data_IF_793583519770
#
_entry.id   IF_793583519770
#
_cell.length_a   1.000
_cell.length_b   1.000
_cell.length_c   1.000
_cell.angle_alpha   90.00
_cell.angle_beta   90.00
_cell.angle_gamma   90.00
#
_symmetry.space_group_name_H-M   'P 1'
#
loop_
_entity.id
_entity.type
_entity.pdbx_description
1 polymer ?
#
# COMPACT_ATOMS: atom_id res chain seq x y z
N UNK A 1 -0.79 25.96 -42.74
CA UNK A 1 -0.16 24.43 -42.83
C UNK A 1 -1.60 24.07 -42.26
N UNK A 2 -1.68 22.89 -42.62
CA UNK A 2 -3.33 22.66 -42.32
C UNK A 2 -2.84 21.14 -41.25
N UNK A 3 -3.17 21.00 -40.47
CA UNK A 3 -3.10 19.88 -39.33
C UNK A 3 -3.55 18.64 -39.95
N UNK A 4 -2.53 17.47 -39.63
CA UNK A 4 -2.53 16.09 -40.04
C UNK A 4 -3.10 15.16 -39.40
N UNK A 5 -3.97 15.90 -38.20
CA UNK A 5 -5.44 14.86 -37.51
C UNK A 5 -6.17 15.64 -37.04
N UNK A 6 -7.76 15.81 -37.72
CA UNK A 6 -8.52 16.72 -37.34
C UNK A 6 -9.33 16.02 -35.77
N UNK A 7 -8.95 14.80 -35.75
CA UNK A 7 -9.52 14.60 -34.02
C UNK A 7 -8.94 14.82 -33.05
N UNK A 8 -7.43 16.04 -33.46
CA UNK A 8 -6.70 16.23 -31.93
C UNK A 8 -6.59 17.57 -31.77
N UNK A 9 -8.36 18.25 -32.13
CA UNK A 9 -8.36 19.62 -31.43
C UNK A 9 -8.75 20.01 -30.57
N UNK A 10 -7.32 20.03 -29.41
CA UNK A 10 -7.27 20.31 -28.20
C UNK A 10 -7.49 22.26 -27.86
N UNK A 11 -7.40 22.78 -28.60
CA UNK A 11 -7.20 24.21 -28.76
C UNK A 11 -8.17 24.62 -28.59
N UNK A 12 -9.72 24.53 -27.97
CA UNK A 12 -10.53 25.18 -27.75
C UNK A 12 -11.25 24.90 -26.48
N UNK A 13 -10.60 24.09 -25.43
CA UNK A 13 -10.94 24.50 -23.75
C UNK A 13 -10.14 25.39 -23.40
N UNK A 14 -10.85 26.97 -23.08
CA UNK A 14 -10.37 27.73 -22.90
C UNK A 14 -10.12 27.73 -21.16
N UNK A 15 -9.27 27.56 -20.78
CA UNK A 15 -8.24 27.03 -19.69
C UNK A 15 -8.55 28.26 -18.74
N UNK A 16 -8.49 28.50 -17.61
CA UNK A 16 -8.98 29.59 -16.58
C UNK A 16 -7.32 30.13 -16.16
N UNK A 17 -6.84 31.58 -16.56
CA UNK A 17 -5.05 32.13 -16.09
C UNK A 17 -5.06 31.63 -14.68
N UNK A 18 -6.04 31.26 -13.54
CA UNK A 18 -5.90 30.81 -12.56
C UNK A 18 -6.30 29.90 -12.41
N UNK A 19 -5.41 28.49 -11.84
CA UNK A 19 -6.04 27.04 -11.29
C UNK A 19 -5.91 27.24 -9.65
N UNK A 20 -6.88 27.75 -9.17
CA UNK A 20 -6.96 27.67 -8.24
C UNK A 20 -7.92 26.31 -7.37
N UNK A 21 -7.14 25.19 -7.59
CA UNK A 21 -7.49 24.38 -6.99
C UNK A 21 -7.29 23.61 -5.71
N UNK A 22 -7.87 24.25 -4.47
CA UNK A 22 -7.75 23.90 -3.25
C UNK A 22 -7.88 22.00 -3.16
N UNK A 23 -7.15 21.59 -3.16
CA UNK A 23 -7.24 20.36 -2.98
C UNK A 23 -8.34 19.57 -2.19
N UNK A 24 -8.84 20.35 -1.23
CA UNK A 24 -10.09 19.68 -0.52
C UNK A 24 -11.05 21.40 -0.11
N UNK A 25 -11.36 21.89 -0.72
CA UNK A 25 -12.22 22.94 -0.40
C UNK A 25 -14.09 22.34 0.19
N UNK A 26 -14.06 22.51 1.26
CA UNK A 26 -15.50 22.22 1.60
C UNK A 26 -14.90 20.96 2.80
N UNK A 27 -14.23 20.33 2.94
CA UNK A 27 -13.86 19.42 3.99
C UNK A 27 -13.55 19.61 5.25
N UNK A 28 -15.10 20.04 5.88
CA UNK A 28 -14.99 19.86 7.57
C UNK A 28 -14.86 18.69 7.95
N UNK A 29 -13.71 18.27 8.26
CA UNK A 29 -13.70 17.24 9.57
C UNK A 29 -14.92 15.61 9.39
N UNK A 30 -14.88 15.54 7.69
CA UNK A 30 -15.71 14.39 7.53
C UNK A 30 -14.65 13.13 7.77
N UNK A 31 -14.35 12.79 9.08
CA UNK A 31 -13.65 11.03 8.89
C UNK A 31 -14.36 10.09 8.36
N UNK A 32 -14.51 9.47 7.33
CA UNK A 32 -15.39 8.72 6.88
C UNK A 32 -14.83 7.50 7.17
N UNK A 33 -16.00 7.35 8.51
CA UNK A 33 -16.21 6.25 8.99
C UNK A 33 -17.43 5.53 8.52
N UNK A 34 -17.07 4.41 9.21
CA UNK A 34 -18.56 2.91 8.76
C UNK A 34 -19.39 3.10 8.61
N UNK A 35 -20.24 4.43 9.05
CA UNK A 35 -21.58 4.58 9.53
C UNK A 35 -22.73 5.53 7.77
N UNK A 36 -21.69 5.92 7.05
CA UNK A 36 -22.14 6.61 5.99
C UNK A 36 -21.87 5.46 4.29
N UNK A 37 -21.51 4.43 4.59
CA UNK A 37 -21.34 3.79 3.18
C UNK A 37 -22.83 2.74 2.88
N UNK A 38 -23.25 2.94 1.61
CA UNK A 38 -24.48 1.96 1.22
C UNK A 38 -24.26 0.79 0.96
N UNK A 39 -23.03 0.95 1.20
CA UNK A 39 -22.44 -0.75 1.21
C UNK A 39 -21.07 -1.05 2.05
N UNK A 40 -20.97 -0.95 3.33
CA UNK A 40 -20.29 -1.30 4.37
C UNK A 40 -19.32 -2.53 4.05
N UNK A 41 -20.04 -3.44 4.30
CA UNK A 41 -19.44 -4.89 4.38
C UNK A 41 -18.59 -4.99 2.83
N UNK A 42 -18.93 -4.22 1.74
CA UNK A 42 -18.50 -4.94 0.44
C UNK A 42 -17.14 -4.24 0.35
N UNK A 43 -16.97 -2.60 0.61
CA UNK A 43 -16.18 -2.00 0.89
C UNK A 43 -15.21 -2.56 1.70
N UNK A 44 -15.47 -2.83 3.14
CA UNK A 44 -14.20 -3.39 3.78
C UNK A 44 -13.77 -4.54 3.39
N UNK A 45 -14.03 -5.58 2.95
CA UNK A 45 -13.87 -6.68 2.13
C UNK A 45 -12.77 -6.47 0.84
N UNK A 46 -12.97 -5.48 0.25
CA UNK A 46 -12.36 -4.99 -0.91
C UNK A 46 -11.15 -4.37 -0.13
N UNK A 47 -10.92 -3.63 0.79
CA UNK A 47 -9.84 -2.79 1.07
C UNK A 47 -9.26 -4.13 1.93
N UNK A 48 -9.54 -4.73 2.56
CA UNK A 48 -9.19 -6.09 3.21
C UNK A 48 -8.43 -7.17 2.55
N UNK A 49 -9.07 -6.99 0.86
CA UNK A 49 -8.54 -8.08 0.53
C UNK A 49 -7.23 -7.41 -0.39
N UNK A 50 -7.26 -6.35 -0.84
CA UNK A 50 -6.31 -5.45 -1.74
C UNK A 50 -6.34 -4.02 -1.23
N UNK A 51 -5.57 -4.00 -0.47
CA UNK A 51 -5.39 -2.71 0.40
C UNK A 51 -4.58 -1.82 -0.61
N UNK A 52 -4.96 -0.61 -0.79
CA UNK A 52 -3.75 -0.04 -1.32
C UNK A 52 -2.95 0.13 -1.32
N UNK A 53 -2.19 0.09 0.08
CA UNK A 53 -0.82 0.02 0.86
C UNK A 53 -0.69 -1.39 0.23
N UNK A 54 -0.82 -2.89 0.22
CA UNK A 54 -0.74 -3.93 -1.07
C UNK A 54 -0.17 -3.33 -2.39
N UNK A 55 -0.60 -3.27 -3.21
CA UNK A 55 -0.98 -2.82 -4.30
C UNK A 55 0.78 -1.69 -4.26
N UNK A 56 0.34 -0.59 -3.70
CA UNK A 56 1.71 0.36 -3.34
C UNK A 56 2.88 -0.61 -3.49
N UNK A 57 3.15 -1.28 -2.34
CA UNK A 57 3.83 -2.39 -1.66
C UNK A 57 4.03 -3.46 -3.29
N UNK A 58 3.21 -3.64 -3.72
CA UNK A 58 3.42 -4.66 -5.08
C UNK A 58 3.99 -3.86 -6.49
N UNK A 59 3.46 -2.75 -5.98
CA UNK A 59 4.47 -1.61 -7.39
C UNK A 59 5.53 -1.64 -7.41
N UNK A 60 5.99 -1.22 -6.26
CA UNK A 60 7.30 -0.86 -5.69
C UNK A 60 8.09 -1.89 -5.91
N UNK A 61 8.27 -3.56 -5.21
CA UNK A 61 8.69 -4.50 -5.57
C UNK A 61 9.18 -4.99 -7.15
N UNK A 62 8.19 -4.33 -8.26
CA UNK A 62 8.33 -4.45 -9.87
C UNK A 62 9.04 -3.60 -9.99
N UNK A 63 9.24 -2.75 -9.90
CA UNK A 63 9.87 -1.84 -9.85
C UNK A 63 11.64 -1.54 -9.62
N UNK A 64 11.53 -1.98 -8.33
CA UNK A 64 13.26 -2.50 -7.71
C UNK A 64 13.51 -3.51 -8.74
N UNK A 65 12.67 -4.06 -9.36
CA UNK A 65 13.45 -5.61 -10.31
C UNK A 65 13.60 -4.91 -11.79
N UNK A 66 12.79 -3.73 -12.23
CA UNK A 66 13.25 -2.91 -13.00
C UNK A 66 14.12 -2.30 -13.24
N UNK A 67 14.72 -1.24 -12.57
CA UNK A 67 16.13 -0.74 -11.65
C UNK A 67 17.02 -1.40 -11.98
N UNK A 68 16.42 -2.85 -11.19
CA UNK A 68 17.93 -3.45 -10.92
C UNK A 68 18.51 -4.24 -12.39
N UNK A 69 17.40 -4.88 -13.25
CA UNK A 69 17.59 -5.25 -14.81
C UNK A 69 18.41 -4.03 -15.14
N UNK A 70 17.91 -2.57 -15.44
CA UNK A 70 18.10 -1.35 -16.31
C UNK A 70 19.45 -1.11 -15.74
N UNK A 71 19.91 -0.97 -14.67
CA UNK A 71 21.52 -1.08 -14.20
C UNK A 71 22.38 -1.77 -14.82
N UNK A 72 21.94 -3.11 -15.13
CA UNK A 72 22.85 -3.97 -15.66
C UNK A 72 23.17 -3.65 -17.30
N UNK A 73 22.72 -2.38 -17.91
CA UNK A 73 22.89 -2.19 -19.26
C UNK A 73 22.81 -0.33 -19.10
N UNK A 74 22.97 -0.04 -17.59
CA UNK A 74 23.43 1.18 -17.95
C UNK A 74 23.81 1.66 -16.44
N UNK A 75 25.01 1.43 -15.89
CA UNK A 75 25.57 1.38 -15.06
C UNK A 75 25.56 2.80 -13.88
N UNK A 76 25.32 3.97 -14.75
CA UNK A 76 25.21 5.02 -14.35
C UNK A 76 23.66 5.46 -13.40
N UNK A 77 22.53 4.43 -13.87
CA UNK A 77 21.65 4.80 -12.91
C UNK A 77 21.74 4.40 -11.46
N UNK A 78 22.67 3.53 -11.26
CA UNK A 78 22.66 2.90 -9.39
C UNK A 78 22.99 4.48 -8.71
N UNK A 79 23.95 5.35 -9.10
CA UNK A 79 24.32 6.65 -8.47
C UNK A 79 23.20 7.47 -9.20
N UNK A 80 21.90 7.82 -9.90
CA UNK A 80 21.28 8.51 -9.98
C UNK A 80 19.86 8.57 -8.36
N UNK A 81 19.75 10.17 -8.47
CA UNK A 81 18.88 9.92 -7.01
C UNK A 81 17.67 9.61 -7.12
N UNK A 82 17.17 10.03 -8.29
CA UNK A 82 15.67 8.93 -7.73
C UNK A 82 15.59 7.67 -7.50
N UNK A 83 17.08 7.04 -8.59
CA UNK A 83 16.89 5.35 -7.71
C UNK A 83 17.43 5.23 -6.78
N UNK A 84 18.47 6.23 -5.89
CA UNK A 84 18.67 6.06 -4.48
C UNK A 84 17.44 6.30 -3.61
N UNK A 85 16.78 7.30 -3.81
CA UNK A 85 15.61 7.27 -3.30
C UNK A 85 14.51 5.77 -3.33
N UNK A 86 14.37 5.76 -4.30
CA UNK A 86 13.61 4.78 -4.08
C UNK A 86 13.87 3.47 -3.65
N UNK A 87 15.34 3.52 -3.56
CA UNK A 87 15.79 2.27 -2.46
C UNK A 87 15.90 2.40 -0.99
N UNK A 88 16.18 3.70 -0.89
CA UNK A 88 15.64 4.22 0.60
C UNK A 88 14.02 4.34 1.14
N UNK A 89 13.40 4.36 0.29
CA UNK A 89 11.82 4.21 0.26
C UNK A 89 11.37 2.95 0.66
N UNK A 90 12.06 1.82 -0.21
CA UNK A 90 11.57 0.43 -0.18
C UNK A 90 12.31 -0.24 1.17
N UNK A 91 13.18 0.32 1.93
CA UNK A 91 14.47 -0.41 2.77
C UNK A 91 13.64 0.41 3.55
N UNK A 92 13.08 1.66 3.95
CA UNK A 92 11.90 1.99 5.42
C UNK A 92 10.63 1.61 5.28
N UNK A 93 10.24 1.12 4.26
CA UNK A 93 8.90 0.51 3.92
C UNK A 93 8.77 -1.61 4.36
N UNK A 94 10.16 -1.75 4.02
CA UNK A 94 10.11 -2.72 4.58
C UNK A 94 10.60 -3.51 5.86
N UNK A 95 11.26 -2.37 6.37
CA UNK A 95 11.18 -2.16 8.01
C UNK A 95 10.43 -2.29 9.02
N UNK A 96 9.43 -1.10 8.31
CA UNK A 96 7.91 -1.33 9.03
C UNK A 96 7.33 -1.85 8.96
N UNK A 97 7.44 -2.86 7.62
CA UNK A 97 6.73 -4.11 7.45
C UNK A 97 7.19 -5.44 8.49
N UNK A 98 8.21 -5.30 8.90
CA UNK A 98 8.87 -6.00 9.86
C UNK A 98 8.68 -5.91 11.06
N UNK A 99 8.86 -4.73 11.78
CA UNK A 99 8.10 -4.10 12.77
C UNK A 99 6.29 -5.04 13.12
N UNK A 100 6.14 -4.33 11.86
CA UNK A 100 4.27 -4.65 12.54
C UNK A 100 4.36 -5.84 12.08
N UNK A 101 5.18 -7.04 11.61
CA UNK A 101 4.93 -8.14 11.66
C UNK A 101 5.17 -9.15 13.12
N UNK A 102 6.41 -8.54 14.05
CA UNK A 102 7.12 -8.83 14.86
C UNK A 102 6.13 -8.28 16.57
N UNK A 103 5.62 -6.96 15.86
CA UNK A 103 4.36 -6.60 17.14
C UNK A 103 3.32 -7.70 17.16
N UNK A 104 2.35 -8.46 15.74
CA UNK A 104 1.94 -8.95 15.68
C UNK A 104 2.15 -10.73 16.11
N UNK A 105 3.12 -10.71 15.93
CA UNK A 105 3.86 -12.79 16.53
C UNK A 105 3.84 -12.29 18.24
N UNK A 106 4.42 -11.38 18.86
CA UNK A 106 4.26 -10.83 20.11
C UNK A 106 2.74 -10.97 20.98
N UNK A 107 1.90 -10.38 19.68
CA UNK A 107 0.71 -10.14 20.40
C UNK A 107 0.44 -11.67 20.43
N UNK A 108 0.51 -12.88 19.03
CA UNK A 108 -0.05 -13.73 19.38
C UNK A 108 0.46 -14.76 20.19
N UNK A 109 1.68 -14.80 20.71
CA UNK A 109 2.55 -15.06 21.75
C UNK A 109 1.93 -14.76 23.66
N UNK A 110 1.35 -13.59 23.55
CA UNK A 110 0.48 -13.04 24.68
C UNK A 110 -0.58 -13.41 24.78
N UNK A 111 -1.34 -13.38 23.47
CA UNK A 111 -3.07 -14.65 23.21
C UNK A 111 -2.62 -16.20 23.65
N UNK A 112 -1.81 -17.06 23.27
CA UNK A 112 -1.83 -18.26 23.55
C UNK A 112 -0.88 -18.33 25.16
N UNK A 113 -0.70 -17.40 25.70
CA UNK A 113 0.06 -17.79 27.26
C UNK A 113 -1.13 -17.49 28.18
N UNK A 114 -2.05 -16.22 27.68
CA UNK A 114 -3.34 -15.82 28.16
C UNK A 114 -4.52 -16.99 28.31
N UNK A 115 -4.66 -18.13 27.02
CA UNK A 115 -5.51 -19.31 26.79
C UNK A 115 -4.68 -20.40 27.29
N UNK A 116 -3.65 -20.43 27.21
CA UNK A 116 -3.03 -21.13 28.27
C UNK A 116 -3.31 -21.65 29.81
N UNK A 117 -3.01 -20.10 30.44
CA UNK A 117 -4.07 -20.39 31.38
C UNK A 117 -5.55 -20.37 32.27
N UNK A 118 -6.10 -19.87 31.13
CA UNK A 118 -7.47 -20.02 31.07
C UNK A 118 -8.14 -20.99 31.03
N UNK A 119 -8.09 -21.99 29.72
CA UNK A 119 -8.23 -22.62 29.25
C UNK A 119 -7.32 -23.77 28.54
N UNK A 120 -6.85 -24.52 29.27
CA UNK A 120 -5.33 -25.84 28.83
C UNK A 120 -5.80 -26.52 27.70
N UNK A 121 -7.24 -27.20 27.70
CA UNK A 121 -7.44 -28.01 27.09
C UNK A 121 -7.40 -27.77 25.14
N UNK A 122 -8.19 -26.22 25.46
CA UNK A 122 -8.32 -25.31 24.00
C UNK A 122 -6.71 -25.15 23.51
N UNK A 123 -5.62 -24.25 24.54
CA UNK A 123 -4.60 -24.27 24.33
C UNK A 123 -3.88 -25.81 23.15
N UNK A 124 -4.21 -26.63 24.05
CA UNK A 124 -3.51 -27.90 23.79
C UNK A 124 -4.05 -28.79 21.88
N UNK A 125 -5.22 -28.16 21.88
CA UNK A 125 -6.17 -28.37 20.51
C UNK A 125 -5.19 -27.69 19.21
N UNK A 126 -4.97 -26.17 19.67
CA UNK A 126 -4.32 -25.22 19.01
C UNK A 126 -2.75 -25.69 18.76
N UNK A 127 -2.23 -26.10 19.75
CA UNK A 127 -0.60 -26.31 19.92
C UNK A 127 -0.77 -27.86 18.68
N UNK A 128 -1.75 -28.62 18.89
CA UNK A 128 -1.57 -29.92 18.42
C UNK A 128 -2.14 -29.77 16.62
N UNK A 129 -2.99 -28.44 16.81
CA UNK A 129 -3.22 -28.29 14.74
C UNK A 129 -2.28 -27.25 14.28
N UNK A 130 -1.10 -26.89 14.70
CA UNK A 130 0.37 -26.39 14.52
C UNK A 130 1.43 -26.91 14.28
N UNK A 131 1.47 -28.04 14.76
CA UNK A 131 2.25 -29.03 15.10
C UNK A 131 2.21 -30.18 13.61
N UNK A 132 0.75 -30.36 13.18
CA UNK A 132 0.22 -30.94 12.10
C UNK A 132 0.98 -30.60 10.83
N UNK A 133 1.49 -29.57 10.60
CA UNK A 133 1.65 -28.84 9.31
C UNK A 133 3.37 -29.27 9.36
#
# INVERSE_FOLDING_TARGET
MTAFFPWLDWTQAAAPNTLNQPILPGWSFLTVNEANSSAPDTEKRIVAQDSYGRQIGRLMDVVDILVREAEKTSPDLSGDKCVMALDDLKARVDEAKAEAQKLRQDRLIEDLLALKRSNAVQFTAIMKAVGTV
#
